data_IF_032977381452
#
_entry.id   IF_032977381452
#
_cell.length_a   1.000
_cell.length_b   1.000
_cell.length_c   1.000
_cell.angle_alpha   90.00
_cell.angle_beta   90.00
_cell.angle_gamma   90.00
#
_symmetry.space_group_name_H-M   'P 1'
#
loop_
_entity.id
_entity.type
_entity.pdbx_description
1 polymer ?
#
# COMPACT_ATOMS: atom_id res chain seq x y z
N UNK A 1 31.53 -53.36 -52.28
CA UNK A 1 31.82 -53.09 -50.83
C UNK A 1 31.50 -51.48 -51.20
N UNK A 2 30.25 -51.22 -50.47
CA UNK A 2 29.93 -49.70 -50.32
C UNK A 2 29.38 -49.33 -49.06
N UNK A 3 30.26 -48.41 -48.43
CA UNK A 3 30.19 -48.14 -46.91
C UNK A 3 29.48 -47.35 -47.10
N UNK A 4 27.98 -47.52 -46.00
CA UNK A 4 27.45 -46.29 -45.70
C UNK A 4 27.49 -45.81 -44.09
N UNK A 5 27.68 -44.15 -44.41
CA UNK A 5 28.05 -43.74 -43.24
C UNK A 5 26.63 -43.05 -42.91
N UNK A 6 26.32 -43.52 -41.98
CA UNK A 6 24.98 -43.34 -41.23
C UNK A 6 25.27 -41.72 -40.63
N UNK A 7 24.15 -40.51 -41.27
CA UNK A 7 24.06 -39.68 -40.47
C UNK A 7 23.12 -39.49 -39.44
N UNK A 8 23.77 -38.98 -38.21
CA UNK A 8 22.55 -38.73 -37.01
C UNK A 8 22.09 -37.12 -36.72
N UNK A 9 21.05 -37.07 -36.69
CA UNK A 9 20.49 -35.69 -36.89
C UNK A 9 20.64 -34.49 -35.99
N UNK A 10 21.57 -34.11 -36.50
CA UNK A 10 21.61 -32.67 -35.73
C UNK A 10 20.76 -31.98 -35.22
N UNK A 11 19.22 -32.61 -35.13
CA UNK A 11 18.08 -31.32 -34.69
C UNK A 11 17.60 -31.71 -33.20
N UNK A 12 18.37 -32.70 -32.68
CA UNK A 12 18.41 -33.25 -31.20
C UNK A 12 18.59 -32.32 -30.40
N UNK A 13 20.03 -32.13 -30.70
CA UNK A 13 20.59 -30.75 -29.47
C UNK A 13 20.38 -29.42 -29.64
N UNK A 14 19.27 -28.94 -30.85
CA UNK A 14 18.83 -27.34 -30.77
C UNK A 14 17.45 -27.55 -29.75
N UNK A 15 16.53 -28.15 -29.67
CA UNK A 15 15.23 -28.45 -29.16
C UNK A 15 15.72 -28.66 -27.57
N UNK A 16 17.28 -29.64 -27.11
CA UNK A 16 17.36 -29.64 -25.62
C UNK A 16 18.31 -27.75 -25.01
N UNK A 17 18.48 -27.14 -25.89
CA UNK A 17 18.87 -26.46 -25.36
C UNK A 17 17.95 -25.08 -25.25
N UNK A 18 16.87 -24.91 -25.89
CA UNK A 18 15.91 -23.92 -26.26
C UNK A 18 14.76 -23.89 -25.34
N UNK A 19 14.84 -25.19 -24.26
CA UNK A 19 14.34 -25.46 -23.13
C UNK A 19 14.93 -25.10 -21.93
N UNK A 20 16.37 -24.96 -21.80
CA UNK A 20 16.58 -24.37 -20.39
C UNK A 20 16.58 -22.68 -20.02
N UNK A 21 16.21 -21.95 -21.03
CA UNK A 21 16.40 -20.50 -20.85
C UNK A 21 14.95 -19.60 -20.69
N UNK A 22 13.86 -20.58 -20.15
CA UNK A 22 12.44 -19.84 -19.97
C UNK A 22 12.48 -20.38 -18.06
N UNK A 23 13.75 -19.91 -17.67
CA UNK A 23 12.43 -19.78 -15.75
C UNK A 23 13.88 -19.11 -15.21
N UNK A 24 13.28 -17.73 -14.84
CA UNK A 24 13.89 -16.94 -13.60
C UNK A 24 13.66 -15.64 -13.94
N UNK A 25 12.44 -15.34 -13.82
CA UNK A 25 11.54 -14.33 -13.48
C UNK A 25 10.39 -14.09 -12.98
N UNK A 26 10.59 -14.78 -11.26
CA UNK A 26 9.49 -14.65 -10.68
C UNK A 26 9.89 -14.94 -9.16
N UNK A 27 10.51 -13.98 -8.98
CA UNK A 27 10.66 -13.95 -7.64
C UNK A 27 10.92 -12.43 -6.22
N UNK A 28 9.96 -11.51 -7.20
CA UNK A 28 10.03 -10.33 -6.48
C UNK A 28 8.46 -10.08 -6.50
N UNK A 29 7.03 -10.53 -6.62
CA UNK A 29 5.68 -10.53 -5.98
C UNK A 29 5.48 -11.63 -5.39
N UNK A 30 6.11 -11.91 -3.84
CA UNK A 30 5.67 -12.18 -3.00
C UNK A 30 4.44 -12.20 -2.93
N UNK A 31 3.26 -11.59 -2.89
CA UNK A 31 2.00 -12.07 -2.74
C UNK A 31 1.36 -10.83 -3.83
N UNK A 32 1.09 -11.47 -4.96
CA UNK A 32 0.02 -10.57 -6.34
C UNK A 32 -0.96 -9.49 -5.88
N UNK A 33 -0.63 -8.51 -6.17
CA UNK A 33 -1.60 -7.08 -6.05
C UNK A 33 -2.85 -7.63 -6.74
N UNK A 34 -4.02 -7.36 -5.58
CA UNK A 34 -5.05 -7.77 -6.16
C UNK A 34 -6.13 -6.43 -5.99
N UNK A 35 -7.10 -6.24 -6.25
CA UNK A 35 -8.52 -4.99 -5.83
C UNK A 35 -9.07 -5.07 -4.81
N UNK A 36 -9.06 -4.59 -3.53
CA UNK A 36 -9.29 -4.88 -2.31
C UNK A 36 -10.43 -3.74 -2.35
N UNK A 37 -10.27 -2.85 -3.08
CA UNK A 37 -11.59 -2.13 -3.56
C UNK A 37 -11.34 -1.35 -5.24
N UNK A 38 -12.70 -1.44 -6.26
CA UNK A 38 -12.56 -0.78 -7.11
C UNK A 38 -13.92 -0.18 -7.18
N UNK A 39 -14.29 1.21 -7.57
CA UNK A 39 -14.95 1.81 -7.82
C UNK A 39 -15.14 2.64 -8.06
N UNK A 40 -16.08 3.50 -9.00
CA UNK A 40 -16.52 5.00 -9.25
C UNK A 40 -17.66 5.59 -8.18
N UNK A 41 -16.55 6.66 -7.73
CA UNK A 41 -17.63 7.53 -6.46
C UNK A 41 -17.61 8.67 -6.51
N UNK A 42 -18.47 9.74 -6.33
CA UNK A 42 -18.23 11.09 -5.77
C UNK A 42 -17.79 11.09 -4.56
N UNK A 43 -16.54 11.25 -4.59
CA UNK A 43 -15.67 11.31 -3.72
C UNK A 43 -13.84 11.65 -3.53
N UNK A 44 -13.43 11.05 -3.07
CA UNK A 44 -11.60 10.70 -2.68
C UNK A 44 -11.04 10.23 -1.51
N UNK A 45 -10.25 9.80 -1.56
CA UNK A 45 -8.95 8.96 -0.70
C UNK A 45 -8.85 10.22 0.35
N UNK A 46 -8.28 9.29 1.46
CA UNK A 46 -7.28 9.75 2.70
C UNK A 46 -7.05 9.25 3.29
N UNK A 47 -5.88 9.36 4.05
CA UNK A 47 -5.37 8.22 5.36
C UNK A 47 -4.64 8.66 6.58
N UNK A 48 -5.17 8.30 7.80
CA UNK A 48 -4.07 8.13 9.20
C UNK A 48 -3.19 7.19 9.16
N UNK A 49 -1.95 7.04 9.73
CA UNK A 49 -1.26 5.82 10.03
C UNK A 49 -0.12 6.73 11.63
N UNK A 50 0.37 5.62 11.93
CA UNK A 50 1.53 5.25 12.64
C UNK A 50 2.98 4.68 13.09
N UNK A 51 3.63 4.68 12.91
CA UNK A 51 4.50 3.41 13.70
C UNK A 51 4.79 3.01 14.67
N UNK A 52 5.01 1.84 15.01
CA UNK A 52 5.12 1.13 16.20
C UNK A 52 5.95 0.77 16.61
N UNK A 53 7.41 1.18 15.65
CA UNK A 53 8.56 1.10 16.49
C UNK A 53 9.45 2.03 16.13
N UNK A 54 10.58 3.04 17.68
CA UNK A 54 11.14 4.06 17.32
C UNK A 54 12.12 3.77 18.43
N UNK A 55 13.09 4.76 18.55
CA UNK A 55 13.75 5.11 19.54
C UNK A 55 13.28 5.40 20.69
N UNK A 56 12.72 5.79 20.85
CA UNK A 56 11.33 6.48 22.01
C UNK A 56 10.03 5.51 22.13
N UNK A 57 9.79 5.19 23.67
CA UNK A 57 8.09 4.91 24.16
C UNK A 57 7.40 5.89 23.47
N UNK A 58 7.94 7.02 24.12
CA UNK A 58 6.85 7.92 23.63
C UNK A 58 6.84 9.18 23.07
N UNK A 59 8.35 9.24 22.43
CA UNK A 59 8.75 10.77 22.36
C UNK A 59 8.91 10.21 20.64
N UNK A 60 9.05 11.92 20.03
CA UNK A 60 8.93 11.48 18.26
C UNK A 60 10.32 11.23 18.11
N UNK A 61 11.01 10.41 17.40
CA UNK A 61 12.04 10.36 16.13
C UNK A 61 12.41 10.84 15.35
N UNK A 62 13.61 11.99 15.33
CA UNK A 62 13.17 12.99 14.01
C UNK A 62 15.05 12.72 13.41
N UNK A 63 15.82 11.63 14.08
CA UNK A 63 17.33 11.28 13.59
C UNK A 63 17.13 11.06 12.16
N UNK A 64 18.63 10.99 11.84
CA UNK A 64 18.96 10.53 10.88
C UNK A 64 19.01 9.32 10.26
N UNK A 65 19.14 8.48 11.20
CA UNK A 65 20.15 7.32 10.86
C UNK A 65 18.73 6.00 9.97
N UNK A 66 18.99 5.29 9.15
CA UNK A 66 17.77 3.97 9.04
C UNK A 66 17.76 3.12 9.84
N UNK A 67 17.04 2.08 9.47
CA UNK A 67 16.00 1.03 10.71
C UNK A 67 17.20 0.28 10.39
N UNK A 68 18.30 0.22 10.67
CA UNK A 68 19.80 -1.00 10.67
C UNK A 68 19.32 -2.14 11.27
N UNK A 69 20.16 -2.80 11.63
CA UNK A 69 19.82 -4.21 11.94
C UNK A 69 20.33 -4.28 13.19
N UNK A 70 21.64 -3.37 13.21
CA UNK A 70 22.01 -3.24 14.69
C UNK A 70 21.53 -2.26 15.54
N UNK A 71 21.09 -1.38 15.54
CA UNK A 71 20.37 -0.05 15.95
C UNK A 71 18.95 -0.90 16.86
N UNK A 72 18.82 -0.46 18.07
CA UNK A 72 18.12 -0.90 19.28
C UNK A 72 17.02 -0.27 19.09
N UNK A 73 15.40 -0.86 18.47
CA UNK A 73 14.73 -0.33 18.47
C UNK A 73 13.68 -0.76 19.65
N UNK A 74 12.87 0.33 20.15
CA UNK A 74 11.72 -0.11 21.12
C UNK A 74 10.21 0.47 20.94
N UNK A 75 9.64 -0.30 21.43
CA UNK A 75 8.01 0.00 20.94
C UNK A 75 7.86 1.00 21.66
N UNK A 76 6.76 1.78 20.65
CA UNK A 76 5.75 3.32 21.18
C UNK A 76 4.48 2.32 21.57
N UNK A 77 4.78 3.20 22.65
CA UNK A 77 3.64 3.08 23.78
C UNK A 77 3.08 4.10 24.91
N UNK A 78 1.83 4.74 24.39
CA UNK A 78 1.65 6.39 24.79
C UNK A 78 0.36 6.16 25.50
N UNK A 79 0.07 4.89 25.77
CA UNK A 79 -1.23 5.23 26.73
C UNK A 79 -0.71 4.46 28.35
N UNK A 80 0.29 3.55 28.41
CA UNK A 80 0.53 3.34 30.03
C UNK A 80 -0.24 2.05 30.26
N UNK A 81 -1.56 1.32 29.52
CA UNK A 81 -1.87 0.56 29.93
C UNK A 81 -1.27 -0.65 30.01
N UNK A 82 -1.45 -1.51 31.06
CA UNK A 82 -0.97 -2.86 30.99
C UNK A 82 -1.30 -3.89 30.31
N UNK A 83 -2.43 -3.43 29.62
CA UNK A 83 -3.40 -4.72 29.00
C UNK A 83 -2.84 -4.72 27.10
N UNK A 84 -2.14 -3.86 27.06
CA UNK A 84 -1.07 -3.70 25.67
C UNK A 84 0.75 -3.29 25.81
N UNK A 85 1.22 -4.03 25.42
CA UNK A 85 2.75 -3.77 25.02
C UNK A 85 3.33 -3.00 24.04
N UNK A 86 2.50 -2.23 23.15
CA UNK A 86 3.11 -0.86 22.62
C UNK A 86 1.52 0.12 22.09
N UNK A 87 1.50 1.08 21.87
CA UNK A 87 0.48 1.57 21.46
C UNK A 87 0.75 2.72 20.72
N UNK A 88 -0.15 3.29 19.60
CA UNK A 88 0.36 5.13 18.70
C UNK A 88 -1.09 5.24 18.57
N UNK A 89 -0.84 6.66 18.28
CA UNK A 89 -2.33 7.44 17.62
C UNK A 89 -2.38 8.05 16.65
N UNK A 90 -3.14 8.31 15.54
CA UNK A 90 -3.51 9.33 14.95
C UNK A 90 -4.72 9.74 14.72
N UNK A 91 -4.57 11.40 14.23
CA UNK A 91 -6.11 11.94 13.60
C UNK A 91 -6.59 12.28 12.58
N UNK A 92 -7.69 11.63 12.35
CA UNK A 92 -8.69 12.36 11.51
C UNK A 92 -9.09 13.12 11.30
N UNK A 93 -8.94 14.26 10.13
CA UNK A 93 -9.56 15.34 10.65
C UNK A 93 -10.56 15.13 9.38
N UNK A 94 -11.41 15.91 8.88
CA UNK A 94 -12.40 16.02 7.91
C UNK A 94 -11.35 17.03 6.99
N UNK A 95 -11.42 15.66 5.80
CA UNK A 95 -10.71 15.86 4.69
C UNK A 95 -11.32 17.67 4.08
N UNK A 96 -12.37 17.83 3.93
CA UNK A 96 -13.38 18.60 3.37
C UNK A 96 -14.17 19.40 4.21
N UNK A 97 -13.62 20.36 5.10
CA UNK A 97 -14.56 20.75 6.49
C UNK A 97 -15.35 22.03 5.75
N UNK A 98 -15.36 22.26 4.53
CA UNK A 98 -16.90 22.97 4.11
C UNK A 98 -17.87 22.22 3.80
N UNK A 99 -18.04 21.02 2.92
CA UNK A 99 -18.41 20.28 2.72
C UNK A 99 -19.41 19.86 3.67
N UNK A 100 -20.49 20.07 3.44
CA UNK A 100 -21.99 19.08 4.12
C UNK A 100 -21.93 17.81 3.88
N UNK A 101 -22.24 16.88 4.65
CA UNK A 101 -22.90 15.82 4.44
C UNK A 101 -22.01 14.80 3.47
N UNK A 102 -20.71 14.91 4.38
CA UNK A 102 -19.39 13.88 4.05
C UNK A 102 -19.60 12.46 4.39
N UNK A 103 -19.79 11.56 4.11
CA UNK A 103 -19.27 9.92 4.48
C UNK A 103 -18.35 9.48 4.28
N UNK A 104 -18.02 8.52 5.29
CA UNK A 104 -16.80 7.55 5.13
C UNK A 104 -17.43 6.41 4.37
N UNK A 105 -17.43 5.79 2.87
CA UNK A 105 -17.57 4.83 2.23
C UNK A 105 -17.10 3.57 2.80
N UNK A 106 -15.45 4.05 3.03
CA UNK A 106 -14.93 2.43 3.83
C UNK A 106 -13.84 3.12 4.28
N UNK A 107 -13.50 2.05 5.32
CA UNK A 107 -12.57 2.12 5.99
C UNK A 107 -11.22 1.12 6.49
N UNK A 108 -10.41 1.02 5.71
CA UNK A 108 -9.25 -0.09 5.57
C UNK A 108 -8.15 -0.12 6.36
N UNK A 109 -7.95 -0.59 7.69
CA UNK A 109 -7.38 -1.08 8.49
C UNK A 109 -5.77 -2.16 8.20
N UNK A 110 -5.17 -1.79 7.79
CA UNK A 110 -3.52 -1.82 7.44
C UNK A 110 -2.70 -2.25 8.53
N UNK A 111 -2.29 -3.43 8.80
CA UNK A 111 -0.92 -3.02 10.18
C UNK A 111 -0.13 -4.18 9.38
N UNK A 112 1.39 -3.84 9.13
CA UNK A 112 2.78 -4.65 8.92
C UNK A 112 4.36 -4.15 9.81
N UNK A 113 4.73 -5.32 10.06
CA UNK A 113 6.20 -5.58 10.66
C UNK A 113 6.95 -6.19 10.11
N UNK A 114 8.24 -6.09 10.14
CA UNK A 114 9.45 -7.30 10.28
C UNK A 114 8.46 -8.55 11.18
N UNK A 115 8.52 -9.83 10.88
CA UNK A 115 8.34 -10.68 11.70
C UNK A 115 9.60 -11.21 12.57
N UNK A 116 9.17 -12.06 13.54
CA UNK A 116 10.37 -11.91 14.43
C UNK A 116 11.55 -13.13 13.56
N UNK A 117 13.02 -12.82 14.51
CA UNK A 117 13.73 -13.48 13.78
C UNK A 117 13.32 -14.72 13.72
N UNK A 118 14.07 -15.77 12.73
CA UNK A 118 13.40 -17.62 12.57
C UNK A 118 14.58 -18.33 13.39
N UNK A 119 15.18 -17.72 14.31
CA UNK A 119 16.00 -18.41 15.45
C UNK A 119 15.44 -18.61 16.60
N UNK A 120 14.29 -18.37 16.72
CA UNK A 120 13.59 -18.11 18.21
C UNK A 120 12.23 -18.75 18.39
N UNK A 121 12.38 -20.18 17.99
CA UNK A 121 10.73 -20.96 17.80
C UNK A 121 10.28 -20.94 19.00
N UNK A 122 11.18 -20.33 20.49
CA UNK A 122 10.28 -20.22 21.55
C UNK A 122 8.97 -19.94 22.05
N UNK A 123 8.52 -18.44 20.57
CA UNK A 123 7.91 -17.51 20.80
C UNK A 123 7.05 -17.27 19.69
N UNK A 124 6.79 -18.14 18.81
CA UNK A 124 6.30 -18.65 17.41
C UNK A 124 4.71 -19.17 17.90
N UNK A 125 4.17 -19.86 18.97
CA UNK A 125 2.93 -20.31 19.44
C UNK A 125 1.90 -19.11 19.93
N UNK A 126 2.51 -18.12 20.66
CA UNK A 126 2.29 -16.91 21.48
C UNK A 126 1.82 -15.97 20.35
N UNK A 127 2.93 -15.44 19.11
CA UNK A 127 2.86 -14.92 18.66
C UNK A 127 1.83 -14.31 17.59
N UNK A 128 0.71 -13.55 18.49
CA UNK A 128 -0.44 -13.06 17.70
C UNK A 128 -0.58 -12.13 16.79
N UNK A 129 0.09 -12.09 15.82
CA UNK A 129 0.55 -11.18 14.07
C UNK A 129 -0.30 -10.98 14.00
N UNK A 130 -1.53 -11.62 13.62
CA UNK A 130 -3.03 -11.30 12.99
C UNK A 130 -3.94 -10.81 14.06
N UNK A 131 -3.81 -10.14 15.32
CA UNK A 131 -4.13 -9.29 16.15
C UNK A 131 -3.66 -7.87 16.38
N UNK A 132 -5.38 -7.22 16.48
CA UNK A 132 -4.17 -6.16 17.27
C UNK A 132 -5.61 -5.57 18.14
N UNK A 133 -5.39 -4.27 18.73
CA UNK A 133 -6.71 -3.09 19.59
C UNK A 133 -6.72 -2.10 18.97
N UNK A 134 -7.83 -2.20 18.66
CA UNK A 134 -8.55 -0.68 18.36
C UNK A 134 -9.15 0.06 19.17
N UNK A 135 -8.78 1.23 19.48
CA UNK A 135 -9.71 2.41 20.07
C UNK A 135 -10.19 3.92 19.11
N UNK A 136 -11.45 3.96 18.87
CA UNK A 136 -12.13 4.65 17.64
C UNK A 136 -12.32 5.94 18.55
N UNK A 137 -12.74 7.13 17.77
CA UNK A 137 -12.95 8.12 18.31
C UNK A 137 -14.32 8.41 18.92
N UNK A 138 -14.15 8.82 20.30
CA UNK A 138 -15.05 9.34 21.36
C UNK A 138 -15.73 7.73 21.98
N UNK A 139 -14.54 6.50 21.93
CA UNK A 139 -14.88 5.30 22.60
C UNK A 139 -14.64 5.49 24.10
N UNK A 140 -12.67 5.68 23.84
CA UNK A 140 -12.24 5.48 25.01
C UNK A 140 -12.17 4.01 25.62
N UNK A 141 -12.11 2.78 24.56
CA UNK A 141 -11.57 1.39 25.23
C UNK A 141 -11.56 0.65 23.87
N UNK A 142 -10.64 0.20 23.90
CA UNK A 142 -10.11 -0.63 23.06
C UNK A 142 -11.14 -1.98 22.92
N UNK A 143 -11.32 -2.13 21.40
CA UNK A 143 -11.65 -3.17 21.27
C UNK A 143 -10.60 -4.45 20.09
N UNK A 144 -10.35 -5.52 20.70
CA UNK A 144 -9.65 -6.86 20.02
C UNK A 144 -10.00 -6.49 18.83
N UNK A 145 -9.51 -6.80 17.64
CA UNK A 145 -9.60 -6.64 16.21
C UNK A 145 -9.11 -8.50 16.17
N UNK A 146 -9.29 -9.43 15.01
CA UNK A 146 -8.97 -10.45 14.55
C UNK A 146 -8.69 -9.96 12.91
N UNK A 147 -7.63 -9.83 12.34
CA UNK A 147 -7.29 -10.18 11.10
C UNK A 147 -8.75 -10.58 9.93
N UNK A 148 -8.78 -9.80 8.60
CA UNK A 148 -9.59 -10.79 7.85
C UNK A 148 -9.56 -11.14 6.24
N UNK A 149 -7.73 -10.87 6.56
CA UNK A 149 -6.97 -11.39 5.79
C UNK A 149 -5.64 -11.22 6.19
N UNK A 150 -4.60 -12.13 6.35
CA UNK A 150 -3.50 -11.95 6.25
C UNK A 150 -2.88 -12.32 4.52
N UNK A 151 -2.29 -10.99 4.26
CA UNK A 151 -2.26 -10.74 2.92
C UNK A 151 -1.13 -11.24 2.34
N UNK A 152 0.15 -11.40 3.44
CA UNK A 152 1.53 -12.13 3.28
C UNK A 152 2.23 -12.59 4.84
N UNK A 153 3.01 -13.43 4.81
CA UNK A 153 3.70 -13.43 5.92
C UNK A 153 4.87 -14.42 5.11
N UNK A 154 5.58 -13.77 5.48
CA UNK A 154 7.24 -14.18 4.58
C UNK A 154 7.95 -15.88 5.20
N UNK A 155 7.17 -16.41 6.81
CA UNK A 155 7.82 -17.21 7.45
C UNK A 155 7.30 -18.68 6.43
N UNK A 156 6.84 -18.69 5.99
CA UNK A 156 5.79 -20.38 5.17
C UNK A 156 5.11 -19.48 4.51
N UNK A 157 5.36 -19.15 2.87
CA UNK A 157 4.49 -18.52 2.40
C UNK A 157 3.53 -19.33 1.23
N UNK A 158 3.85 -20.41 1.52
CA UNK A 158 3.10 -21.54 0.63
C UNK A 158 2.45 -22.82 1.71
N UNK A 159 3.13 -22.43 2.80
CA UNK A 159 2.32 -23.50 3.74
C UNK A 159 2.90 -25.10 3.40
N UNK A 160 4.00 -24.98 3.60
CA UNK A 160 4.92 -26.37 2.88
C UNK A 160 5.87 -26.67 4.18
N UNK A 161 5.93 -25.95 4.62
CA UNK A 161 7.14 -25.69 6.09
C UNK A 161 8.49 -25.64 5.53
N UNK A 162 8.97 -25.12 4.71
CA UNK A 162 10.00 -25.07 3.93
C UNK A 162 10.30 -23.59 3.98
N UNK A 163 11.02 -23.05 5.12
CA UNK A 163 11.53 -22.03 5.85
C UNK A 163 12.54 -21.47 4.49
N UNK A 164 13.21 -21.96 3.63
CA UNK A 164 14.07 -21.69 2.80
C UNK A 164 13.52 -20.39 1.58
N UNK A 165 12.09 -20.60 1.12
CA UNK A 165 11.51 -19.68 0.55
C UNK A 165 11.29 -18.04 0.39
N UNK A 166 11.56 -17.80 1.37
CA UNK A 166 11.55 -16.50 1.95
C UNK A 166 12.73 -16.13 2.79
N UNK A 167 13.09 -14.54 3.05
CA UNK A 167 14.25 -13.45 3.38
C UNK A 167 14.18 -14.16 4.95
N UNK A 168 15.25 -14.00 5.76
CA UNK A 168 15.42 -14.03 7.46
C UNK A 168 14.61 -12.53 7.93
N UNK A 169 13.85 -12.64 8.72
CA UNK A 169 13.05 -11.20 8.59
C UNK A 169 11.84 -11.02 8.05
N UNK A 170 11.27 -11.77 6.66
CA UNK A 170 10.71 -11.07 6.11
C UNK A 170 9.17 -10.46 6.64
N UNK A 171 8.56 -9.64 6.08
CA UNK A 171 7.34 -9.37 7.55
C UNK A 171 5.92 -10.14 7.08
N UNK A 172 5.09 -9.53 8.02
CA UNK A 172 3.64 -10.23 8.07
C UNK A 172 3.12 -9.05 7.32
N UNK A 173 1.97 -8.67 6.99
CA UNK A 173 1.02 -7.64 6.68
C UNK A 173 -0.83 -8.52 6.77
N UNK A 174 -1.03 -7.33 7.73
CA UNK A 174 -2.77 -8.02 7.89
C UNK A 174 -3.34 -6.50 7.57
N UNK A 175 -4.99 -7.28 7.03
CA UNK A 175 -5.83 -6.44 6.70
C UNK A 175 -7.52 -7.09 7.46
N UNK A 176 -8.12 -5.15 7.94
CA UNK A 176 -9.35 -5.45 8.23
C UNK A 176 -10.08 -4.79 7.76
N UNK A 177 -11.74 -5.02 7.24
CA UNK A 177 -12.99 -3.75 7.14
C UNK A 177 -13.09 -3.64 8.53
N UNK A 178 -12.74 -2.07 8.72
CA UNK A 178 -13.41 -1.83 10.22
C UNK A 178 -14.16 -0.84 9.16
N UNK A 179 -15.16 -0.64 8.13
CA UNK A 179 -16.41 0.26 7.61
C UNK A 179 -17.26 0.35 8.39
N UNK A 180 -17.86 -0.85 9.11
CA UNK A 180 -19.31 -1.12 9.43
C UNK A 180 -18.67 -0.16 11.67
N UNK A 181 -17.91 -0.02 11.53
CA UNK A 181 -17.05 0.30 13.16
C UNK A 181 -17.00 1.69 12.83
N UNK A 182 -16.50 2.43 11.96
CA UNK A 182 -16.41 3.65 11.63
C UNK A 182 -17.64 4.41 11.70
N UNK A 183 -18.74 3.94 10.52
CA UNK A 183 -20.09 4.40 10.53
C UNK A 183 -21.23 4.65 11.58
N UNK A 184 -20.77 3.57 12.39
CA UNK A 184 -21.55 3.64 13.73
C UNK A 184 -20.83 4.36 14.16
N UNK A 185 -20.06 5.18 14.21
CA UNK A 185 -19.60 6.77 15.30
C UNK A 185 -20.56 7.87 15.08
N UNK A 186 -20.62 8.62 16.16
CA UNK A 186 -21.59 9.85 16.06
C UNK A 186 -20.73 10.67 14.84
N UNK A 187 -18.88 10.60 15.01
CA UNK A 187 -18.35 10.97 14.00
C UNK A 187 -17.24 10.34 13.85
N UNK A 188 -16.94 10.25 12.66
CA UNK A 188 -16.11 9.54 12.25
C UNK A 188 -14.60 10.45 12.44
N UNK A 189 -14.23 11.52 12.84
CA UNK A 189 -13.23 12.38 12.86
C UNK A 189 -12.45 12.60 14.59
N UNK A 190 -11.66 12.04 14.41
CA UNK A 190 -10.62 12.22 15.90
C UNK A 190 -9.79 11.46 16.34
N UNK A 191 -9.63 10.57 17.37
CA UNK A 191 -8.33 10.29 17.42
C UNK A 191 -8.68 8.67 17.11
N UNK A 192 -7.93 7.86 16.10
CA UNK A 192 -7.76 6.61 15.96
C UNK A 192 -6.60 6.32 17.32
N UNK A 193 -6.36 4.92 17.90
CA UNK A 193 -5.58 4.66 18.30
C UNK A 193 -5.72 2.95 18.23
N UNK A 194 -4.08 2.52 17.52
CA UNK A 194 -4.17 1.36 17.49
C UNK A 194 -2.70 0.72 18.78
N UNK A 195 -3.43 -0.83 18.82
CA UNK A 195 -2.11 -1.27 19.85
C UNK A 195 -1.98 -2.55 19.54
N UNK A 196 -1.20 -3.24 20.09
CA UNK A 196 -0.46 -4.61 20.19
C UNK A 196 -0.25 -5.20 18.80
N UNK A 197 0.48 -4.13 17.66
CA UNK A 197 1.26 -4.55 16.62
C UNK A 197 1.93 -5.50 16.74
N UNK A 198 2.61 -6.71 16.67
CA UNK A 198 3.75 -7.24 16.56
C UNK A 198 5.15 -6.74 15.86
N UNK A 199 6.05 -6.80 16.44
CA UNK A 199 7.19 -6.22 15.75
C UNK A 199 8.40 -6.66 16.59
N UNK A 200 9.23 -7.08 15.96
CA UNK A 200 10.63 -7.34 16.41
C UNK A 200 11.26 -5.81 16.90
N UNK A 201 11.67 -5.82 18.73
CA UNK A 201 11.98 -4.97 19.41
C UNK A 201 13.61 -5.13 19.38
N UNK A 202 14.33 -4.44 19.55
CA UNK A 202 15.89 -4.56 19.39
C UNK A 202 16.40 -4.89 17.95
N UNK A 203 18.01 -5.22 18.31
CA UNK A 203 18.86 -5.04 16.80
C UNK A 203 17.89 -6.35 16.54
N UNK A 204 18.45 -6.66 15.35
CA UNK A 204 18.24 -7.65 14.35
C UNK A 204 19.56 -8.66 14.53
N UNK A 205 19.43 -10.10 14.61
CA UNK A 205 20.19 -10.74 14.36
C UNK A 205 20.67 -11.47 12.82
N UNK A 206 21.44 -11.48 11.84
CA UNK A 206 21.84 -11.98 10.67
C UNK A 206 20.95 -11.18 9.43
N UNK A 207 20.98 -9.87 9.17
CA UNK A 207 20.38 -8.99 8.38
C UNK A 207 21.62 -8.97 7.20
N UNK A 208 21.01 -8.86 6.05
CA UNK A 208 22.31 -9.14 4.72
C UNK A 208 21.66 -8.38 3.85
N UNK A 209 20.92 -6.92 4.31
CA UNK A 209 20.46 -6.49 3.05
C UNK A 209 20.04 -6.67 2.18
N UNK A 210 18.97 -7.56 2.40
CA UNK A 210 18.06 -8.08 1.46
C UNK A 210 16.54 -8.09 2.48
N UNK A 211 16.35 -7.90 3.47
CA UNK A 211 15.42 -8.23 4.21
C UNK A 211 14.64 -6.24 4.63
N UNK A 212 13.26 -6.60 5.45
CA UNK A 212 12.89 -5.61 5.29
C UNK A 212 13.32 -4.27 6.66
N UNK A 213 14.51 -5.15 7.36
CA UNK A 213 14.75 -4.46 8.64
C UNK A 213 13.97 -4.73 9.82
N UNK A 214 13.99 -3.74 10.89
CA UNK A 214 13.03 -3.86 11.99
C UNK A 214 11.65 -2.58 11.80
N UNK A 215 11.07 -2.71 10.69
CA UNK A 215 10.06 -1.59 10.61
C UNK A 215 8.73 -2.35 11.04
N UNK A 216 7.88 -1.62 11.45
CA UNK A 216 6.56 -2.12 11.90
C UNK A 216 5.74 -0.64 12.43
N UNK A 217 4.24 -0.67 11.75
CA UNK A 217 3.07 0.47 11.78
C UNK A 217 1.68 -0.55 11.22
N UNK A 218 1.11 0.76 11.28
CA UNK A 218 -0.31 0.68 10.77
C UNK A 218 -0.83 1.75 10.02
N UNK A 219 -1.83 1.71 9.20
CA UNK A 219 -2.15 2.62 8.40
C UNK A 219 -3.86 2.20 8.08
N UNK A 220 -4.54 3.46 8.22
CA UNK A 220 -6.08 3.13 7.95
C UNK A 220 -6.29 4.43 6.91
N UNK A 221 -6.66 3.43 5.64
CA UNK A 221 -6.93 4.28 4.07
C UNK A 221 -8.96 4.30 4.32
N UNK A 222 -9.18 5.63 4.12
CA UNK A 222 -10.19 5.51 4.22
C UNK A 222 -10.73 6.30 2.77
N UNK A 223 -11.82 6.00 2.12
CA UNK A 223 -12.81 6.27 0.70
C UNK A 223 -13.90 7.29 1.48
N UNK A 224 -13.79 8.03 1.26
CA UNK A 224 -14.98 9.01 1.85
C UNK A 224 -15.72 9.71 0.58
N UNK A 225 -17.47 10.28 0.82
CA UNK A 225 -17.99 10.85 -0.73
C UNK A 225 -18.80 11.43 0.03
N UNK A 226 -19.54 12.44 -1.05
CA UNK A 226 -19.96 13.12 -0.87
C UNK A 226 -20.79 13.62 -2.32
N UNK A 227 -22.50 13.36 -2.24
CA UNK A 227 -22.44 13.85 -3.75
C UNK A 227 -22.67 15.10 -4.64
N UNK A 228 -21.70 16.33 -4.04
CA UNK A 228 -21.71 17.06 -4.72
C UNK A 228 -20.23 16.93 -5.59
N UNK A 229 -19.74 16.27 -4.81
CA UNK A 229 -18.10 15.80 -5.66
C UNK A 229 -17.78 15.60 -6.63
N UNK A 230 -17.26 15.64 -7.67
CA UNK A 230 -16.58 15.50 -9.00
C UNK A 230 -16.30 13.37 -8.54
N UNK A 231 -16.61 13.17 -9.81
CA UNK A 231 -16.61 11.60 -9.94
C UNK A 231 -14.98 10.93 -9.87
N UNK A 232 -14.52 10.61 -9.03
CA UNK A 232 -13.07 9.52 -9.27
C UNK A 232 -13.24 8.29 -9.55
N UNK A 233 -12.74 7.42 -10.03
CA UNK A 233 -12.47 6.08 -10.28
C UNK A 233 -11.44 6.13 -9.15
N UNK A 234 -11.94 5.14 -7.79
CA UNK A 234 -10.78 4.90 -6.77
C UNK A 234 -10.55 3.07 -6.95
N UNK A 235 -9.66 2.99 -6.80
CA UNK A 235 -8.55 1.27 -7.04
C UNK A 235 -7.78 1.02 -5.77
N UNK A 236 -7.80 0.25 -4.88
CA UNK A 236 -6.92 0.40 -4.05
C UNK A 236 -6.68 -1.16 -4.00
N UNK A 237 -5.08 -1.07 -4.36
CA UNK A 237 -4.79 -2.97 -4.39
C UNK A 237 -4.11 -3.31 -3.49
N UNK A 238 -3.61 -4.14 -2.86
CA UNK A 238 -3.00 -4.90 -1.57
C UNK A 238 -2.15 -6.08 -2.09
N UNK A 239 -1.57 -6.51 -1.67
CA UNK A 239 -0.20 -7.59 -1.84
C UNK A 239 1.03 -7.39 -0.84
N UNK A 240 1.94 -7.70 -1.97
CA UNK A 240 3.54 -7.95 -1.43
C UNK A 240 4.38 -7.95 -2.84
N UNK A 241 4.91 -6.96 -2.75
CA UNK A 241 6.46 -6.67 -3.20
C UNK A 241 7.67 -6.41 -2.84
N UNK A 242 8.63 -7.13 -2.92
CA UNK A 242 9.67 -6.75 -1.89
C UNK A 242 11.15 -6.88 -3.28
N UNK A 243 11.06 -4.60 -3.00
CA UNK A 243 12.04 -5.00 -3.87
C UNK A 243 13.76 -4.33 -4.08
N UNK A 244 14.63 -4.46 -4.48
CA UNK A 244 16.09 -5.00 -3.90
C UNK A 244 16.63 -4.43 -5.37
N UNK A 245 18.12 -3.89 -5.34
CA UNK A 245 18.70 -3.67 -6.36
C UNK A 245 18.79 -4.75 -7.48
N UNK A 246 18.77 -5.93 -7.41
CA UNK A 246 18.89 -7.05 -8.34
C UNK A 246 17.42 -7.31 -8.36
N UNK A 247 16.82 -7.05 -8.02
CA UNK A 247 14.75 -7.79 -8.13
C UNK A 247 13.98 -6.45 -8.19
N UNK A 248 13.49 -5.81 -9.23
CA UNK A 248 13.36 -4.35 -9.62
C UNK A 248 12.78 -4.43 -10.68
N UNK A 249 11.95 -3.06 -10.72
CA UNK A 249 10.87 -3.12 -12.28
C UNK A 249 10.07 -3.88 -11.89
N UNK A 250 8.72 -3.59 -10.62
CA UNK A 250 7.83 -4.48 -10.55
C UNK A 250 6.59 -3.28 -11.15
N UNK A 251 5.64 -3.28 -11.77
CA UNK A 251 4.79 -2.95 -12.44
C UNK A 251 3.81 -3.10 -11.88
N UNK A 252 2.50 -2.64 -11.63
CA UNK A 252 1.27 -2.64 -11.30
C UNK A 252 0.12 -1.84 -11.91
N UNK A 253 -0.73 -2.75 -13.03
CA UNK A 253 -1.72 -1.54 -14.17
C UNK A 253 -3.17 -1.22 -13.28
N UNK A 254 -3.27 -0.04 -13.50
CA UNK A 254 -4.78 0.32 -13.18
C UNK A 254 -5.67 0.48 -14.08
N UNK A 255 -6.63 0.19 -14.42
CA UNK A 255 -7.30 -0.25 -15.63
C UNK A 255 -9.07 0.16 -15.17
N UNK A 256 -9.55 0.24 -16.41
CA UNK A 256 -11.32 0.22 -16.12
C UNK A 256 -11.72 1.39 -15.47
N UNK A 257 -11.51 2.85 -15.88
CA UNK A 257 -11.40 3.83 -15.74
C UNK A 257 -11.31 4.52 -17.21
N UNK A 258 -12.41 5.84 -17.28
CA UNK A 258 -11.95 6.70 -18.17
C UNK A 258 -12.18 8.25 -17.62
N UNK A 259 -10.94 9.15 -17.87
CA UNK A 259 -10.60 10.24 -17.46
C UNK A 259 -11.55 10.72 -18.19
N UNK A 260 -11.65 12.46 -17.35
CA UNK A 260 -12.33 13.60 -18.14
C UNK A 260 -11.98 13.81 -19.20
N UNK A 261 -12.88 14.05 -20.59
CA UNK A 261 -12.31 14.54 -21.65
C UNK A 261 -12.18 16.05 -21.99
N UNK A 262 -11.67 16.39 -20.89
CA UNK A 262 -10.91 17.95 -20.73
C UNK A 262 -11.43 18.39 -19.47
N UNK A 263 -10.31 19.67 -19.47
CA UNK A 263 -10.06 20.38 -17.82
C UNK A 263 -8.85 19.09 -17.08
N UNK A 264 -8.24 19.89 -16.15
CA UNK A 264 -7.14 19.14 -15.53
C UNK A 264 -7.69 17.41 -14.93
N UNK A 265 -6.91 16.75 -14.93
CA UNK A 265 -6.98 15.27 -14.48
C UNK A 265 -6.57 15.08 -13.50
N UNK A 266 -7.17 15.24 -11.78
CA UNK A 266 -6.54 15.18 -10.86
C UNK A 266 -6.23 13.78 -10.26
N UNK A 267 -5.61 13.05 -10.31
CA UNK A 267 -4.87 12.13 -9.49
C UNK A 267 -4.61 12.06 -7.88
N UNK A 268 -4.90 11.08 -7.26
CA UNK A 268 -4.43 10.58 -5.25
C UNK A 268 -3.87 9.59 -5.74
N UNK A 269 -2.71 9.75 -5.11
CA UNK A 269 -2.03 8.15 -4.82
C UNK A 269 -1.64 7.92 -3.62
N UNK A 270 -2.42 6.90 -2.80
CA UNK A 270 -1.85 6.01 -1.53
C UNK A 270 -0.66 5.40 -1.58
N UNK A 271 0.04 4.73 -0.74
CA UNK A 271 1.22 4.21 -0.27
C UNK A 271 1.57 3.50 1.13
N UNK A 272 1.57 2.70 1.17
CA UNK A 272 1.77 1.81 2.27
C UNK A 272 2.98 0.76 2.24
N UNK A 273 4.43 0.88 3.03
CA UNK A 273 5.81 0.16 2.64
C UNK A 273 6.24 0.11 3.80
N UNK A 274 7.35 -0.90 3.57
CA UNK A 274 8.33 -1.02 4.87
C UNK A 274 9.61 -1.00 4.52
N UNK A 275 10.42 -0.92 5.22
CA UNK A 275 11.79 -0.68 5.00
C UNK A 275 12.39 0.60 4.53
N UNK A 276 12.06 1.32 3.61
CA UNK A 276 11.94 2.94 3.29
C UNK A 276 13.62 3.73 3.90
N UNK A 277 14.47 3.55 3.86
CA UNK A 277 15.29 4.05 4.79
C UNK A 277 15.65 5.59 4.37
N UNK A 278 16.44 6.37 5.62
CA UNK A 278 16.18 7.74 5.74
C UNK A 278 17.16 8.15 5.34
N UNK A 279 18.22 7.79 5.20
CA UNK A 279 19.46 7.81 4.92
C UNK A 279 20.18 7.04 3.35
N UNK A 280 19.40 6.08 3.00
CA UNK A 280 19.73 5.02 1.50
C UNK A 280 18.96 5.77 0.57
N UNK A 281 19.51 5.66 -0.61
CA UNK A 281 19.12 6.50 -1.99
C UNK A 281 18.74 5.29 -3.04
N UNK A 282 18.03 5.99 -4.30
CA UNK A 282 18.33 5.19 -5.07
C UNK A 282 17.02 4.36 -4.94
N UNK A 283 15.77 4.17 -4.35
CA UNK A 283 14.20 3.39 -4.56
C UNK A 283 13.66 4.74 -5.30
N UNK A 284 12.89 4.11 -6.32
CA UNK A 284 11.88 4.99 -7.07
C UNK A 284 9.98 4.55 -6.91
N UNK A 285 9.68 5.54 -6.64
CA UNK A 285 7.42 5.26 -7.50
C UNK A 285 7.71 5.26 -9.00
N UNK A 286 7.93 5.02 -9.94
CA UNK A 286 7.68 5.97 -11.24
C UNK A 286 6.44 5.53 -11.75
N UNK A 287 5.49 6.47 -12.62
CA UNK A 287 4.46 6.28 -13.58
C UNK A 287 4.74 6.55 -15.02
N UNK A 288 4.12 5.77 -16.14
CA UNK A 288 4.31 5.71 -17.25
C UNK A 288 3.45 7.23 -17.78
N UNK A 289 4.20 8.16 -18.42
CA UNK A 289 3.74 9.56 -19.08
C UNK A 289 3.06 8.93 -20.34
N UNK A 290 2.31 10.05 -20.91
CA UNK A 290 1.36 10.13 -22.39
C UNK A 290 2.37 9.77 -23.19
N UNK A 291 3.63 9.92 -23.37
CA UNK A 291 4.80 9.75 -24.49
C UNK A 291 5.27 8.15 -24.12
N UNK A 292 4.61 7.32 -23.32
CA UNK A 292 5.48 5.57 -22.50
C UNK A 292 6.39 5.81 -22.44
N UNK A 293 6.63 6.91 -21.63
CA UNK A 293 8.34 7.16 -20.59
C UNK A 293 8.08 6.97 -19.35
N UNK A 294 9.31 6.09 -18.39
CA UNK A 294 8.94 6.10 -17.26
C UNK A 294 9.26 7.97 -16.56
N UNK A 295 8.70 7.99 -15.65
CA UNK A 295 8.70 9.42 -14.73
C UNK A 295 8.56 9.04 -13.17
N UNK A 296 9.69 9.91 -12.75
CA UNK A 296 9.89 9.37 -11.14
C UNK A 296 8.88 10.54 -10.60
N UNK A 297 8.03 10.06 -9.73
CA UNK A 297 7.23 10.29 -8.65
C UNK A 297 7.67 11.04 -7.44
N UNK A 298 7.50 12.33 -7.19
CA UNK A 298 8.32 12.75 -5.91
C UNK A 298 7.21 13.92 -5.64
N UNK A 299 7.16 13.96 -4.12
CA UNK A 299 6.48 15.32 -3.68
C UNK A 299 7.59 15.64 -2.53
N UNK A 300 7.78 17.30 -2.31
CA UNK A 300 8.42 18.07 -1.03
C UNK A 300 9.16 16.94 -0.03
N UNK A 301 8.49 16.32 0.71
CA UNK A 301 9.27 15.05 1.43
C UNK A 301 9.10 13.82 0.86
N UNK A 302 9.16 13.12 -0.31
CA UNK A 302 9.62 12.29 -0.79
C UNK A 302 10.76 12.30 -1.95
N UNK A 303 11.48 12.93 -2.04
CA UNK A 303 12.59 12.79 -3.16
C UNK A 303 12.34 11.61 -4.34
N UNK A 304 12.36 12.02 -5.70
CA UNK A 304 12.53 11.13 -6.50
C UNK A 304 12.76 9.95 -6.33
N UNK A 305 14.91 10.24 -5.93
CA UNK A 305 15.70 9.25 -5.86
C UNK A 305 15.61 8.08 -4.12
N UNK A 306 14.79 9.00 -2.99
CA UNK A 306 14.36 8.22 -1.91
C UNK A 306 12.78 8.79 -1.79
N UNK A 307 12.20 7.71 -2.19
CA UNK A 307 10.88 8.20 -2.20
C UNK A 307 10.51 7.18 -1.06
N UNK A 308 10.15 5.70 -0.70
CA UNK A 308 10.22 5.49 0.66
C UNK A 308 11.25 5.60 1.11
N UNK A 309 11.45 6.96 2.30
CA UNK A 309 12.31 7.40 3.20
C UNK A 309 11.75 7.64 4.79
N UNK A 310 11.35 6.61 5.03
CA UNK A 310 10.57 5.80 6.29
C UNK A 310 9.86 7.83 6.41
N UNK A 311 8.93 8.08 6.14
CA UNK A 311 7.97 9.15 6.67
C UNK A 311 6.48 8.46 6.30
N UNK A 312 5.95 9.58 6.80
CA UNK A 312 4.63 9.09 7.05
C UNK A 312 3.80 10.69 6.67
N UNK A 313 3.41 10.78 5.25
CA UNK A 313 3.31 12.28 4.84
C UNK A 313 1.55 12.09 4.19
N UNK A 314 1.11 13.50 4.41
CA UNK A 314 0.06 13.65 3.73
C UNK A 314 0.08 15.18 2.78
N UNK A 315 -0.41 15.18 1.58
CA UNK A 315 -0.38 16.23 1.00
C UNK A 315 0.94 16.70 0.18
N UNK A 316 1.99 16.19 0.52
CA UNK A 316 3.19 16.64 0.29
C UNK A 316 3.80 16.70 1.62
N UNK A 317 3.26 16.73 2.79
CA UNK A 317 3.96 17.23 3.83
C UNK A 317 3.76 16.21 4.83
N UNK A 318 5.18 16.02 6.30
CA UNK A 318 4.92 15.07 7.24
C UNK A 318 3.56 15.31 7.87
N UNK A 319 3.23 14.10 8.18
CA UNK A 319 1.75 14.23 8.87
C UNK A 319 2.06 13.83 10.31
N UNK A 320 1.66 15.22 10.95
CA UNK A 320 2.01 15.15 12.49
C UNK A 320 0.69 15.01 12.87
N UNK A 321 -0.81 15.21 12.24
CA UNK A 321 -1.68 14.63 13.39
C UNK A 321 -1.63 13.69 14.03
N UNK A 322 0.13 13.17 14.82
CA UNK A 322 -0.20 11.63 15.45
C UNK A 322 0.84 11.67 16.38
N UNK A 323 0.58 10.59 17.90
CA UNK A 323 1.69 10.80 18.40
C UNK A 323 1.81 9.18 18.52
N UNK A 324 3.51 9.16 19.10
CA UNK A 324 4.45 10.40 18.98
C UNK A 324 4.43 11.27 17.22
N UNK A 325 5.17 11.90 16.87
CA UNK A 325 4.74 12.29 15.78
C UNK A 325 6.22 12.48 15.26
N UNK A 326 6.98 11.09 14.71
CA UNK A 326 8.04 10.97 14.60
C UNK A 326 8.55 11.61 13.26
N UNK A 327 9.47 12.41 12.50
CA UNK A 327 9.84 12.30 11.08
C UNK A 327 10.42 11.51 10.81
N UNK A 328 11.25 10.75 11.45
CA UNK A 328 11.68 9.35 11.18
C UNK A 328 10.73 8.32 11.46
N UNK A 329 10.14 7.37 10.69
CA UNK A 329 9.87 6.46 11.24
C UNK A 329 9.77 4.69 11.25
N UNK A 330 11.78 5.00 10.64
CA UNK A 330 12.29 3.89 10.91
C UNK A 330 12.21 2.86 9.89
N UNK A 331 11.80 2.76 8.91
CA UNK A 331 11.16 2.07 8.07
C UNK A 331 9.77 1.60 7.89
N UNK A 332 9.18 2.19 8.45
CA UNK A 332 7.60 2.68 8.05
C UNK A 332 6.90 3.92 7.35
N UNK A 333 6.52 2.93 6.07
CA UNK A 333 6.40 4.35 4.87
C UNK A 333 4.73 4.67 4.68
N UNK A 334 4.28 5.67 4.97
CA UNK A 334 2.31 5.59 4.33
C UNK A 334 2.13 6.68 4.07
N UNK A 335 1.52 7.14 2.99
CA UNK A 335 1.38 8.22 2.42
C UNK A 335 0.04 8.28 1.34
N UNK A 336 -0.77 9.56 1.38
CA UNK A 336 -1.41 9.59 0.25
C UNK A 336 -1.23 11.51 0.37
N UNK A 337 -0.99 11.78 -1.69
CA UNK A 337 -1.12 12.93 -2.41
C UNK A 337 -1.35 12.95 -3.35
N UNK A 338 -1.78 14.23 -3.77
CA UNK A 338 -1.84 14.53 -5.12
C UNK A 338 -0.82 14.53 -6.43
N UNK A 339 -0.88 13.76 -7.06
CA UNK A 339 0.37 13.71 -8.38
C UNK A 339 0.32 14.51 -8.88
N UNK A 340 1.95 15.51 -8.91
CA UNK A 340 2.00 16.08 -10.42
C UNK A 340 1.72 16.05 -11.36
N UNK A 341 0.49 16.44 -11.74
CA UNK A 341 -0.34 15.71 -13.50
C UNK A 341 0.01 17.29 -14.30
N UNK A 342 0.80 18.18 -14.31
CA UNK A 342 0.35 19.66 -14.68
C UNK A 342 0.89 19.38 -16.58
N UNK A 343 -0.55 20.13 -16.77
CA UNK A 343 -0.91 19.97 -18.32
C UNK A 343 -1.25 18.80 -18.65
N UNK A 344 -1.94 17.82 -17.71
CA UNK A 344 -2.00 16.44 -18.01
C UNK A 344 -1.28 15.37 -18.68
N UNK A 345 0.32 15.80 -18.48
CA UNK A 345 1.41 15.27 -19.27
C UNK A 345 1.65 13.61 -18.80
N UNK A 346 1.18 13.45 -17.36
CA UNK A 346 1.25 12.10 -17.16
C UNK A 346 0.04 11.09 -17.29
N UNK A 347 -1.09 11.55 -17.05
CA UNK A 347 -2.61 11.32 -17.31
C UNK A 347 -2.97 12.06 -17.84
N UNK A 348 -3.51 11.75 -19.21
CA UNK A 348 -4.03 12.14 -20.26
C UNK A 348 -5.64 12.64 -20.29
N UNK A 349 -6.74 13.75 -20.74
CA UNK A 349 -7.57 13.45 -20.92
C UNK A 349 -8.42 12.31 -21.82
N UNK A 350 -9.36 11.45 -21.75
CA UNK A 350 -9.74 10.05 -22.34
C UNK A 350 -8.81 9.01 -21.70
N UNK A 351 -8.00 9.35 -21.34
CA UNK A 351 -7.02 7.86 -21.01
C UNK A 351 -7.68 7.04 -19.99
N UNK A 352 -7.74 5.68 -20.26
CA UNK A 352 -8.65 4.46 -19.29
C UNK A 352 -8.05 3.47 -18.76
N UNK A 353 -6.31 3.87 -18.64
CA UNK A 353 -5.25 3.08 -17.89
C UNK A 353 -4.49 3.89 -17.67
N UNK A 354 -3.26 3.53 -16.30
CA UNK A 354 -2.33 4.25 -15.92
C UNK A 354 -1.41 2.59 -15.67
N UNK A 355 -0.26 3.04 -15.47
CA UNK A 355 1.08 2.05 -14.91
C UNK A 355 2.14 2.21 -14.12
N UNK A 356 2.18 2.30 -13.25
CA UNK A 356 2.54 2.32 -11.49
C UNK A 356 4.18 1.81 -11.80
N UNK A 357 4.97 1.80 -11.41
CA UNK A 357 6.21 0.98 -11.03
C UNK A 357 6.90 1.28 -10.19
N UNK A 358 7.67 0.24 -8.89
CA UNK A 358 8.52 0.17 -8.52
C UNK A 358 9.50 0.15 -8.62
N UNK A 359 10.86 0.66 -8.48
CA UNK A 359 12.12 0.15 -8.60
C UNK A 359 13.70 0.63 -7.70
N UNK A 360 14.33 -0.05 -7.47
CA UNK A 360 15.45 0.55 -6.33
C UNK A 360 16.74 -0.17 -7.49
N UNK A 361 17.60 0.81 -6.94
CA UNK A 361 19.25 0.58 -7.62
C UNK A 361 20.23 0.22 -6.73
N UNK A 362 19.69 0.70 -5.16
CA UNK A 362 20.49 0.12 -3.99
C UNK A 362 19.85 -0.75 -2.95
N UNK A 363 18.59 0.18 -2.70
CA UNK A 363 17.73 0.11 -1.63
C UNK A 363 16.91 -1.26 -1.37
N UNK A 364 16.71 -1.68 -0.29
CA UNK A 364 15.59 -3.05 -0.13
C UNK A 364 14.37 -2.29 0.50
N UNK A 365 13.11 -2.42 -0.05
CA UNK A 365 12.10 -1.83 0.33
C UNK A 365 11.05 -2.88 -0.16
N UNK A 366 9.83 -3.28 0.59
CA UNK A 366 8.55 -4.13 0.44
C UNK A 366 7.46 -3.01 0.35
N UNK A 367 6.59 -2.99 -0.46
CA UNK A 367 5.44 -2.11 -1.06
C UNK A 367 4.38 -3.36 -0.25
N UNK A 368 3.29 -3.09 0.34
CA UNK A 368 2.25 -3.70 0.53
C UNK A 368 0.99 -2.90 0.14
N UNK A 369 0.49 -1.32 0.02
CA UNK A 369 -0.36 -1.12 -0.29
C UNK A 369 -0.23 0.06 -1.61
N UNK A 370 -1.00 -0.29 -2.55
CA UNK A 370 -0.81 0.94 -3.54
C UNK A 370 -2.30 1.16 -3.60
N UNK A 371 -2.80 3.06 -4.02
CA UNK A 371 -3.71 3.11 -4.51
C UNK A 371 -3.80 4.32 -5.39
N UNK A 372 -4.98 4.05 -6.39
CA UNK A 372 -5.06 5.60 -7.18
C UNK A 372 -6.13 5.92 -7.23
N UNK A 373 -6.93 6.69 -7.18
CA UNK A 373 -7.84 8.36 -7.23
C UNK A 373 -8.26 8.70 -8.41
N UNK A 374 -8.34 8.59 -9.16
CA UNK A 374 -8.27 9.44 -10.83
C UNK A 374 -9.63 10.39 -11.10
N UNK A 375 -9.53 10.94 -11.60
CA UNK A 375 -11.20 12.09 -11.96
C UNK A 375 -11.66 11.50 -13.04
N UNK A 376 -12.64 10.99 -12.98
CA UNK A 376 -13.15 10.32 -14.16
C UNK A 376 -14.37 10.87 -14.90
N UNK A 377 -14.59 10.27 -15.93
CA UNK A 377 -15.94 11.07 -16.52
C UNK A 377 -16.96 9.60 -16.95
N UNK A 378 -18.41 10.28 -16.11
CA UNK A 378 -19.49 9.93 -16.53
C UNK A 378 -20.61 10.02 -17.41
N UNK A 379 -20.69 9.43 -18.73
CA UNK A 379 -22.13 10.28 -19.33
C UNK A 379 -23.12 10.09 -18.19
N UNK A 380 -23.48 11.29 -18.53
CA UNK A 380 -24.82 12.12 -17.57
C UNK A 380 -25.97 11.53 -18.58
N UNK A 381 -26.07 9.74 -18.42
CA UNK A 381 -27.97 9.65 -19.39
C UNK A 381 -28.90 10.19 -18.63
N UNK A 382 -29.46 10.80 -19.23
CA UNK A 382 -30.89 10.90 -18.30
C UNK A 382 -31.74 10.05 -19.34
N UNK A 383 -32.82 9.38 -18.33
CA UNK A 383 -33.40 8.73 -18.51
C UNK A 383 -34.70 9.61 -19.65
N UNK A 384 -34.69 8.45 -21.06
CA UNK A 384 -35.40 9.02 -21.91
C UNK A 384 -36.99 8.43 -22.10
N UNK A 385 -37.85 9.35 -21.37
CA UNK A 385 -39.07 9.17 -21.38
C UNK A 385 -40.07 8.57 -22.71
N UNK A 386 -40.17 7.32 -23.25
CA UNK A 386 -40.84 7.37 -24.60
C UNK A 386 -42.74 7.60 -23.69
N UNK A 387 -43.03 8.33 -24.85
CA UNK A 387 -44.19 8.13 -24.59
C UNK A 387 -45.44 6.92 -26.15
N UNK A 388 -45.38 6.34 -25.79
CA UNK A 388 -45.85 5.23 -26.73
C UNK A 388 -47.46 5.99 -27.33
N UNK A 389 -48.15 6.08 -28.38
CA UNK A 389 -49.33 6.53 -28.71
C UNK A 389 -50.83 5.26 -28.10
N UNK A 390 -50.00 4.56 -26.80
CA UNK A 390 -51.26 4.07 -26.02
C UNK A 390 -51.14 4.16 -24.61
N UNK A 391 -50.88 5.08 -24.48
CA UNK A 391 -50.75 5.62 -23.32
C UNK A 391 -50.19 4.73 -22.19
N UNK A 392 -49.14 4.14 -22.40
CA UNK A 392 -48.30 3.96 -21.48
C UNK A 392 -46.96 4.70 -21.62
N UNK A 393 -46.25 5.43 -20.37
CA UNK A 393 -44.91 5.55 -20.69
C UNK A 393 -43.89 4.62 -20.02
N UNK A 394 -43.03 4.51 -20.91
CA UNK A 394 -41.57 3.50 -20.95
C UNK A 394 -40.66 3.92 -20.50
N UNK A 395 -39.91 4.07 -19.45
CA UNK A 395 -38.36 4.46 -18.98
C UNK A 395 -37.44 4.02 -19.92
N UNK A 396 -36.78 4.34 -20.67
CA UNK A 396 -35.87 3.20 -21.76
C UNK A 396 -34.82 3.87 -21.33
N UNK A 397 -33.58 3.13 -20.84
CA UNK A 397 -32.21 3.75 -20.36
C UNK A 397 -31.49 3.26 -22.02
N UNK A 398 -31.07 4.15 -22.53
CA UNK A 398 -30.06 3.90 -23.87
C UNK A 398 -28.77 4.12 -23.01
N UNK A 399 -28.24 3.04 -23.36
CA UNK A 399 -26.67 2.55 -23.67
C UNK A 399 -26.04 2.80 -24.29
N UNK A 400 -25.56 4.22 -24.78
CA UNK A 400 -24.34 4.43 -25.94
C UNK A 400 -23.28 4.05 -25.46
N UNK A 401 -22.77 3.29 -26.35
CA UNK A 401 -21.63 3.21 -26.67
C UNK A 401 -20.66 3.74 -27.05
#
# INVERSE_FOLDING_TARGET
MKSAISTLPYKIYLATILCCSISFMSAQIKKTFEPRFSETVNGNVTMIANNMLSRHATNAYNGSSGNHDFNDNVFVDIDGDNSTFNSSNATLTNPEPTASCLVIKKAYLYWAAADKEEDDPSNEPNWNYNQVKLMLPGIGTYSTLTADDVIYRGRDDNGDGNTNDHFVNDPYICYKDITNQVQGLISPFGIYQIANVRAKEGALTGHNGGTVGTSGGWEIVFIYENPTFPKKNITIFDGYAHVTSSVNNFEIDFNGFQTVPTGNVNTNIVIGGLEGDRDLNDDRLQIKNVANNWVDISTPNRPADNFFNSKITKDGADFTARTPASLNTLGFDAGVFLLDNTNNSIIANNQSSATIRMTSDQETYGLFLLGLAVDVWEPNVSPIVLQTNIGATTTVNENRN
#
